data_IF_997600415478
#
_entry.id   IF_997600415478
#
_cell.length_a   1.000
_cell.length_b   1.000
_cell.length_c   1.000
_cell.angle_alpha   90.00
_cell.angle_beta   90.00
_cell.angle_gamma   90.00
#
_symmetry.space_group_name_H-M   'P 1'
#
loop_
_entity.id
_entity.type
_entity.pdbx_description
1 polymer ?
#
# COMPACT_ATOMS: atom_id res chain seq x y z
N UNK A 1 51.67 16.84 -11.00
CA UNK A 1 50.65 15.95 -10.88
C UNK A 1 50.84 15.26 -9.86
N UNK A 2 49.58 15.15 -8.39
CA UNK A 2 49.75 13.93 -8.02
C UNK A 2 48.44 13.90 -7.78
N UNK A 3 47.75 12.58 -7.97
CA UNK A 3 46.17 12.32 -7.78
C UNK A 3 45.30 12.27 -6.85
N UNK A 4 44.25 13.08 -7.42
CA UNK A 4 42.77 12.96 -6.80
C UNK A 4 43.01 12.01 -5.30
N UNK A 5 42.70 12.32 -4.13
CA UNK A 5 42.29 11.36 -3.22
C UNK A 5 40.97 11.03 -3.47
N UNK A 6 40.85 9.66 -3.96
CA UNK A 6 39.25 9.14 -4.30
C UNK A 6 38.82 8.46 -2.92
N UNK A 7 37.93 9.09 -2.30
CA UNK A 7 37.22 9.08 -1.31
C UNK A 7 36.32 7.65 -1.37
N UNK A 8 37.42 7.34 -1.22
CA UNK A 8 36.79 5.13 -0.62
C UNK A 8 35.28 5.58 0.02
N UNK A 9 34.14 5.58 -0.80
CA UNK A 9 32.74 5.20 -0.05
C UNK A 9 33.01 4.04 0.45
N UNK A 10 33.09 3.99 1.54
CA UNK A 10 32.43 2.66 2.46
C UNK A 10 31.56 1.96 2.03
N UNK A 11 31.53 0.67 1.18
CA UNK A 11 31.04 -0.12 1.09
C UNK A 11 29.63 -0.63 2.18
N UNK A 12 29.19 -0.07 3.41
CA UNK A 12 28.76 -0.46 4.19
C UNK A 12 27.42 0.53 4.73
N UNK A 13 27.60 1.65 3.57
CA UNK A 13 25.95 2.49 3.21
C UNK A 13 24.86 2.05 3.17
N UNK A 14 24.70 0.91 2.30
CA UNK A 14 23.41 0.19 1.39
C UNK A 14 23.21 -0.81 1.74
N UNK A 15 23.29 -1.30 3.03
CA UNK A 15 22.80 -2.77 3.70
C UNK A 15 21.31 -2.33 4.33
N UNK A 16 20.46 -2.89 3.70
CA UNK A 16 19.10 -3.03 3.88
C UNK A 16 18.95 -3.76 5.28
N UNK A 17 18.81 -3.25 6.10
CA UNK A 17 18.78 -4.42 7.50
C UNK A 17 17.33 -5.07 7.34
N UNK A 18 17.34 -6.65 7.69
CA UNK A 18 15.97 -7.11 7.92
C UNK A 18 14.89 -6.44 8.60
N UNK A 19 15.12 -5.56 9.18
CA UNK A 19 14.26 -4.34 10.06
C UNK A 19 13.62 -3.66 9.46
N UNK A 20 14.25 -2.86 8.44
CA UNK A 20 14.15 -1.65 7.55
C UNK A 20 13.44 -2.52 6.04
N UNK A 21 13.65 -3.76 5.95
CA UNK A 21 12.90 -4.42 5.02
C UNK A 21 11.56 -4.76 5.28
N UNK A 22 11.44 -5.45 6.51
CA UNK A 22 9.99 -5.80 6.86
C UNK A 22 8.97 -4.84 7.62
N UNK A 23 9.84 -3.22 7.42
CA UNK A 23 9.15 -1.96 7.50
C UNK A 23 8.78 -1.06 6.15
N UNK A 24 9.56 -1.70 5.27
CA UNK A 24 9.23 -1.31 3.81
C UNK A 24 8.14 -1.94 3.00
N UNK A 25 8.04 -3.29 3.46
CA UNK A 25 7.46 -4.39 2.88
C UNK A 25 6.20 -4.14 3.73
N UNK A 26 5.80 -3.41 5.16
CA UNK A 26 4.75 -3.77 5.87
C UNK A 26 3.83 -2.19 5.21
N UNK A 27 5.16 -1.08 5.03
CA UNK A 27 4.33 0.04 4.59
C UNK A 27 3.81 -0.26 3.02
N UNK A 28 4.66 -0.70 2.15
CA UNK A 28 4.36 -1.20 0.73
C UNK A 28 2.37 -1.78 0.91
N UNK A 29 2.48 -3.04 2.02
CA UNK A 29 1.30 -4.05 1.60
C UNK A 29 0.34 -2.97 2.76
N UNK A 30 0.51 -1.61 3.10
CA UNK A 30 -0.28 -0.66 3.51
C UNK A 30 -1.26 0.06 2.60
N UNK A 31 -0.34 0.58 1.79
CA UNK A 31 -0.25 1.35 0.41
C UNK A 31 -1.24 0.97 -0.62
N UNK A 32 -1.21 -0.94 -0.52
CA UNK A 32 -1.92 -1.39 -1.56
C UNK A 32 -3.18 -1.60 -1.15
N UNK A 33 -3.35 -1.69 0.32
CA UNK A 33 -4.71 -2.09 1.03
C UNK A 33 -5.75 -0.99 1.03
N UNK A 34 -5.07 0.27 1.02
CA UNK A 34 -5.66 1.74 1.12
C UNK A 34 -6.26 2.13 0.25
N UNK A 35 -5.41 1.77 -1.53
CA UNK A 35 -6.15 1.89 -2.84
C UNK A 35 -6.88 0.77 -2.82
N UNK A 36 -7.00 -0.31 -2.37
CA UNK A 36 -8.14 -1.67 -2.60
C UNK A 36 -9.18 -1.46 -2.06
N UNK A 37 -8.98 -0.45 -0.54
CA UNK A 37 -10.17 -0.27 -0.06
C UNK A 37 -10.93 0.84 -0.91
N UNK A 38 -10.05 2.06 -0.98
CA UNK A 38 -10.55 3.06 -1.73
C UNK A 38 -11.54 2.69 -3.24
N UNK A 39 -10.79 1.85 -4.50
CA UNK A 39 -11.56 1.06 -5.24
C UNK A 39 -12.72 0.16 -4.91
N UNK A 40 -12.97 -0.36 -3.90
CA UNK A 40 -14.14 -0.94 -3.23
C UNK A 40 -14.89 -0.01 -2.62
N UNK A 41 -14.69 0.82 -2.32
CA UNK A 41 -15.32 2.50 -1.50
C UNK A 41 -16.19 3.21 -2.83
N UNK A 42 -15.39 2.91 -4.05
CA UNK A 42 -15.64 3.62 -5.21
C UNK A 42 -16.97 2.74 -6.35
N UNK A 43 -16.10 1.82 -6.08
CA UNK A 43 -17.66 0.30 -6.61
C UNK A 43 -18.63 0.27 -6.14
N UNK A 44 -18.84 0.96 -4.57
CA UNK A 44 -19.96 0.51 -4.13
C UNK A 44 -20.83 2.06 -4.46
N UNK A 45 -20.22 3.14 -4.63
CA UNK A 45 -20.71 4.46 -4.67
C UNK A 45 -21.11 4.77 -6.34
N UNK A 46 -20.40 4.38 -7.25
CA UNK A 46 -20.57 3.97 -8.11
C UNK A 46 -19.46 5.34 -9.01
N UNK A 47 -19.39 5.25 -10.06
CA UNK A 47 -18.24 6.71 -10.30
C UNK A 47 -18.19 7.06 -12.25
N UNK A 48 -17.48 8.07 -12.02
CA UNK A 48 -17.45 8.15 -13.77
C UNK A 48 -16.06 7.95 -13.91
N UNK A 49 -15.58 7.19 -15.34
CA UNK A 49 -14.04 6.66 -15.26
C UNK A 49 -13.68 7.90 -16.36
N UNK A 50 -12.46 8.96 -15.63
CA UNK A 50 -12.10 9.58 -15.96
C UNK A 50 -11.17 9.17 -17.16
N UNK A 51 -10.67 7.97 -17.75
CA UNK A 51 -10.30 7.96 -18.79
C UNK A 51 -11.08 7.80 -19.71
N UNK A 52 -12.11 7.53 -19.69
CA UNK A 52 -13.37 7.51 -21.21
C UNK A 52 -14.43 8.41 -20.55
N UNK A 53 -14.81 8.95 -19.75
CA UNK A 53 -15.75 9.74 -19.31
C UNK A 53 -17.10 8.35 -18.93
N UNK A 54 -17.11 7.51 -19.31
CA UNK A 54 -18.21 6.33 -18.57
C UNK A 54 -18.62 6.23 -17.39
N UNK A 55 -19.84 6.25 -17.14
CA UNK A 55 -20.43 6.02 -15.93
C UNK A 55 -20.56 4.76 -15.69
N UNK A 56 -19.64 4.47 -14.74
CA UNK A 56 -19.65 3.03 -14.12
C UNK A 56 -20.69 2.75 -12.67
N UNK A 57 -22.10 2.05 -12.99
CA UNK A 57 -23.09 2.58 -11.82
C UNK A 57 -22.47 1.80 -10.71
N UNK A 58 -22.87 1.94 -9.47
CA UNK A 58 -22.67 1.34 -8.13
C UNK A 58 -22.94 -0.19 -8.50
N UNK A 59 -21.89 -1.28 -7.59
CA UNK A 59 -21.97 -2.82 -7.52
C UNK A 59 -23.46 -2.70 -6.82
N UNK A 60 -23.62 -4.04 -7.30
CA UNK A 60 -25.48 -4.32 -6.95
C UNK A 60 -25.34 -6.15 -6.91
N UNK A 61 -26.47 -6.70 -6.36
CA UNK A 61 -26.39 -7.95 -6.23
C UNK A 61 -24.98 -8.71 -5.62
N UNK A 62 -24.87 -9.70 -5.93
CA UNK A 62 -23.74 -10.61 -5.48
C UNK A 62 -22.08 -10.32 -5.81
N UNK A 63 -22.07 -9.11 -6.45
CA UNK A 63 -20.94 -8.30 -6.65
C UNK A 63 -20.62 -7.07 -5.83
N UNK A 64 -21.75 -6.68 -5.43
CA UNK A 64 -21.70 -5.85 -3.98
C UNK A 64 -21.45 -6.52 -2.75
N UNK A 65 -22.61 -7.47 -2.43
CA UNK A 65 -21.66 -8.65 -1.21
C UNK A 65 -20.75 -9.20 -0.97
N UNK A 66 -19.82 -9.17 -2.41
CA UNK A 66 -18.19 -9.46 -2.47
C UNK A 66 -17.17 -8.24 -2.02
N UNK A 67 -17.86 -7.15 -2.70
CA UNK A 67 -17.19 -5.96 -2.28
C UNK A 67 -16.99 -5.64 -0.90
N UNK A 68 -18.33 -6.00 -0.01
CA UNK A 68 -18.60 -5.52 1.21
C UNK A 68 -17.87 -6.69 1.89
N UNK A 69 -17.26 -8.10 1.34
CA UNK A 69 -16.81 -9.00 2.11
C UNK A 69 -15.25 -8.58 2.26
N UNK A 70 -14.74 -8.72 0.63
CA UNK A 70 -13.25 -7.81 0.50
C UNK A 70 -13.05 -6.39 1.77
N UNK A 71 -13.32 -5.66 1.65
CA UNK A 71 -13.64 -4.47 2.60
C UNK A 71 -13.22 -4.72 3.70
N UNK A 72 -14.34 -5.39 4.12
CA UNK A 72 -14.38 -6.35 6.05
C UNK A 72 -13.03 -6.95 6.32
N UNK A 73 -12.64 -7.02 5.18
CA UNK A 73 -11.16 -8.53 5.38
C UNK A 73 -10.13 -7.64 5.51
N UNK A 74 -10.08 -6.21 4.45
CA UNK A 74 -8.90 -5.50 4.16
C UNK A 74 -8.43 -4.86 4.92
N UNK A 75 -10.13 -3.84 5.77
CA UNK A 75 -10.05 -2.93 6.66
C UNK A 75 -9.57 -3.79 8.35
N UNK A 76 -10.08 -5.01 8.48
CA UNK A 76 -9.20 -5.80 9.54
C UNK A 76 -8.16 -5.70 9.58
N UNK A 77 -7.17 -6.59 8.07
CA UNK A 77 -5.70 -6.00 7.73
C UNK A 77 -4.73 -4.91 8.02
N UNK A 78 -5.66 -3.80 7.72
CA UNK A 78 -4.92 -3.18 7.62
C UNK A 78 -4.75 -2.18 9.40
N UNK A 79 -5.85 -2.59 9.92
CA UNK A 79 -5.44 -2.25 11.53
C UNK A 79 -4.49 -3.30 11.96
N UNK A 80 -4.92 -4.36 12.00
CA UNK A 80 -4.11 -5.41 12.02
C UNK A 80 -2.10 -5.06 11.80
N UNK A 81 -1.92 -4.01 10.79
CA UNK A 81 -0.42 -3.98 9.97
C UNK A 81 -0.33 -2.96 10.98
N UNK A 82 -1.43 -1.56 11.13
CA UNK A 82 -0.97 -0.77 12.00
C UNK A 82 -0.41 -0.83 13.51
N UNK A 83 -1.22 -1.95 13.97
CA UNK A 83 -0.53 -2.27 15.72
C UNK A 83 0.67 -3.30 15.33
N UNK A 84 1.06 -3.51 14.22
CA UNK A 84 2.21 -4.16 14.38
C UNK A 84 3.47 -3.53 14.08
N UNK A 85 3.10 -2.35 13.20
CA UNK A 85 3.91 -1.34 12.87
C UNK A 85 4.78 -0.76 14.60
N UNK A 86 6.18 -0.28 14.27
CA UNK A 86 7.52 -0.44 15.43
C UNK A 86 6.58 0.53 16.69
N UNK A 87 6.41 -0.66 17.76
CA UNK A 87 6.25 -0.32 18.88
C UNK A 87 6.77 0.85 19.12
N UNK A 88 6.48 1.75 19.37
CA UNK A 88 7.34 3.19 19.86
C UNK A 88 7.82 2.81 21.01
N UNK A 89 8.96 2.22 21.52
CA UNK A 89 9.74 1.69 22.98
C UNK A 89 10.69 3.44 23.05
#
# INVERSE_FOLDING_TARGET
MSTSARTAHSPSEDRISAETYESDRLARRLELLEESIAEGERALRGFVDPRSGEVVPPARGGHREQVLSNLAIERALVERIRRTGPSRS
#
